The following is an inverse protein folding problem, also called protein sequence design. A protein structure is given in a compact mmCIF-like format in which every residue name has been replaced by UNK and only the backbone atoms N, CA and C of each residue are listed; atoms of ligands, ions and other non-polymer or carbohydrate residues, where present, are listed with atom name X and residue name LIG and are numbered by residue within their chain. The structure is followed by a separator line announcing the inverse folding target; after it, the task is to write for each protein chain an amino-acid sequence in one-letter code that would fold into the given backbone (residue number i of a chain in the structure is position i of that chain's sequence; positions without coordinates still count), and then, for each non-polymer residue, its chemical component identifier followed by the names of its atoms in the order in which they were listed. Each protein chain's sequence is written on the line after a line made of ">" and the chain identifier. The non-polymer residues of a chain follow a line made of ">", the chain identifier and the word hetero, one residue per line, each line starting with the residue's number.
data_IF_583873879067
#
_entry.id   IF_583873879067
#
_cell.length_a   1.000
_cell.length_b   1.000
_cell.length_c   1.000
_cell.angle_alpha   90.00
_cell.angle_beta   90.00
_cell.angle_gamma   90.00
#
_symmetry.space_group_name_H-M   'P 1'
#
loop_
_entity.id
_entity.type
_entity.pdbx_description
1 polymer ?
#
# COMPACT_ATOMS: atom_id res chain seq x y z
N UNK A 1 -17.78 -15.85 9.10
CA UNK A 1 -17.57 -14.89 8.56
C UNK A 1 -17.74 -13.59 9.16
N UNK A 2 -17.45 -12.96 8.66
CA UNK A 2 -17.66 -11.29 9.22
C UNK A 2 -19.11 -10.61 9.06
N UNK A 3 -19.61 -9.84 10.09
CA UNK A 3 -20.66 -9.72 10.36
C UNK A 3 -20.62 -8.28 9.76
N UNK A 4 -21.63 -7.71 9.90
CA UNK A 4 -22.05 -6.21 9.41
C UNK A 4 -21.36 -5.18 10.54
N UNK A 5 -21.36 -5.75 11.98
CA UNK A 5 -20.67 -4.80 13.07
C UNK A 5 -19.40 -4.88 13.10
N UNK A 6 -18.56 -5.97 12.58
CA UNK A 6 -17.38 -6.08 12.44
C UNK A 6 -16.79 -5.19 11.29
N UNK A 7 -17.52 -4.89 10.01
CA UNK A 7 -17.26 -4.09 8.67
C UNK A 7 -17.36 -2.89 9.38
N UNK A 8 -18.22 -2.38 10.46
CA UNK A 8 -18.58 -1.15 10.90
C UNK A 8 -17.20 -0.86 11.89
N UNK A 9 -16.79 -1.59 12.62
CA UNK A 9 -15.55 -1.84 13.77
C UNK A 9 -14.16 -1.50 12.75
N UNK A 10 -14.15 -2.39 11.49
CA UNK A 10 -13.14 -1.79 10.71
C UNK A 10 -13.09 -1.09 9.71
N UNK A 11 -14.28 0.06 9.78
CA UNK A 11 -14.34 1.29 8.65
C UNK A 11 -13.84 2.01 9.78
N UNK A 12 -14.34 2.32 11.02
CA UNK A 12 -14.58 3.16 12.28
C UNK A 12 -12.68 3.41 12.30
N UNK A 13 -11.95 2.23 12.74
CA UNK A 13 -10.78 2.64 12.63
C UNK A 13 -9.71 2.68 11.52
N UNK A 14 -9.86 2.68 10.34
CA UNK A 14 -9.32 2.64 8.92
C UNK A 14 -9.85 4.76 9.02
N UNK A 15 -10.93 5.26 9.20
CA UNK A 15 -10.91 6.46 8.95
C UNK A 15 -10.23 7.30 10.30
N UNK A 16 -10.32 6.77 11.33
CA UNK A 16 -9.59 7.18 12.91
C UNK A 16 -8.36 7.60 12.73
N UNK A 17 -7.64 6.84 11.66
CA UNK A 17 -6.18 6.21 11.44
C UNK A 17 -5.46 6.89 10.21
N UNK A 18 -6.54 7.43 9.02
CA UNK A 18 -6.33 8.03 8.47
C UNK A 18 -5.59 9.40 8.01
N UNK A 19 -5.91 10.02 9.17
CA UNK A 19 -5.37 11.51 9.35
C UNK A 19 -4.21 11.51 9.45
N UNK A 20 -3.64 10.70 10.27
CA UNK A 20 -2.22 10.44 11.12
C UNK A 20 -0.94 10.13 9.87
N UNK A 21 -1.73 9.15 9.27
CA UNK A 21 -1.04 8.37 7.93
C UNK A 21 -1.26 9.18 6.65
N UNK A 22 -1.95 10.26 6.44
CA UNK A 22 -1.89 11.17 5.51
C UNK A 22 -1.27 12.04 5.87
N UNK A 23 -0.34 12.24 6.70
CA UNK A 23 0.28 13.39 7.15
C UNK A 23 2.05 12.89 7.65
N UNK A 24 2.07 11.52 7.74
CA UNK A 24 3.41 11.30 7.67
C UNK A 24 4.12 11.32 6.33
N UNK A 25 5.13 11.33 6.50
CA UNK A 25 6.41 12.15 5.55
C UNK A 25 6.30 10.58 4.34
N UNK A 26 6.32 11.25 3.45
CA UNK A 26 6.75 9.95 1.67
C UNK A 26 7.57 8.89 2.30
N UNK A 27 8.72 9.57 2.86
CA UNK A 27 10.01 8.69 2.81
C UNK A 27 9.77 7.72 3.91
N UNK A 28 8.96 7.66 5.28
CA UNK A 28 8.32 7.53 6.27
C UNK A 28 6.77 6.23 5.72
N UNK A 29 6.64 6.35 5.03
CA UNK A 29 5.57 5.72 4.44
C UNK A 29 5.93 4.58 3.51
N UNK A 30 6.82 4.83 2.59
CA UNK A 30 8.11 3.96 1.81
C UNK A 30 8.98 3.09 2.95
N UNK A 31 9.10 3.74 3.71
CA UNK A 31 9.75 2.89 4.86
C UNK A 31 9.08 1.67 5.21
N UNK A 32 7.61 1.61 5.78
CA UNK A 32 6.97 0.60 6.11
C UNK A 32 6.33 -0.09 4.83
N UNK A 33 6.35 0.56 4.04
CA UNK A 33 6.08 -0.64 2.41
C UNK A 33 7.30 -1.30 2.27
N UNK A 34 8.50 -0.80 2.40
CA UNK A 34 10.19 -1.45 2.45
C UNK A 34 9.80 -3.06 3.39
N UNK A 35 9.46 -2.37 4.57
CA UNK A 35 9.75 -3.44 5.75
C UNK A 35 9.21 -4.54 5.44
N UNK A 36 7.75 -4.15 5.06
CA UNK A 36 6.59 -5.28 4.55
C UNK A 36 6.89 -5.83 3.23
N UNK A 37 7.90 -5.23 2.79
CA UNK A 37 8.92 -6.52 1.44
C UNK A 37 9.83 -7.18 1.80
N UNK A 38 10.28 -6.62 2.81
CA UNK A 38 11.57 -7.44 3.65
C UNK A 38 10.72 -8.53 4.19
N UNK A 39 9.91 -8.72 5.23
CA UNK A 39 8.91 -9.60 6.09
C UNK A 39 8.27 -10.35 4.86
N UNK A 40 7.96 -9.90 3.88
CA UNK A 40 7.48 -11.21 2.61
C UNK A 40 8.71 -12.00 2.01
N UNK A 41 9.91 -11.55 2.14
CA UNK A 41 11.05 -11.94 1.65
C UNK A 41 11.45 -13.14 2.74
N UNK A 42 11.66 -12.59 3.89
CA UNK A 42 12.11 -13.58 5.41
C UNK A 42 10.93 -14.93 5.87
N UNK A 43 10.06 -14.90 5.33
CA UNK A 43 9.13 -15.69 5.74
C UNK A 43 8.12 -16.11 4.09
N UNK A 44 9.54 -16.25 3.03
CA UNK A 44 8.83 -16.31 1.89
C UNK A 44 8.35 -17.84 1.64
N UNK A 45 9.04 -18.83 2.01
CA UNK A 45 8.83 -20.18 2.45
C UNK A 45 7.66 -20.66 2.77
N UNK A 46 7.67 -20.04 3.76
CA UNK A 46 5.84 -20.45 4.81
C UNK A 46 4.91 -19.64 3.99
N UNK A 47 5.17 -18.33 3.74
CA UNK A 47 3.85 -17.88 2.98
C UNK A 47 3.75 -18.96 1.50
N UNK A 48 4.42 -19.25 0.73
CA UNK A 48 4.41 -20.03 -0.24
C UNK A 48 3.71 -21.37 0.04
N UNK A 49 3.84 -21.86 1.00
CA UNK A 49 3.20 -23.10 1.60
C UNK A 49 2.04 -23.43 2.05
N UNK A 50 1.52 -21.93 2.61
CA UNK A 50 0.04 -21.47 3.32
C UNK A 50 -0.80 -21.12 1.77
N UNK A 51 -0.35 -20.53 0.78
CA UNK A 51 -0.93 -20.28 -0.43
C UNK A 51 -1.06 -21.79 -1.10
N UNK A 52 -0.04 -22.49 -1.03
CA UNK A 52 -0.17 -23.68 -1.57
C UNK A 52 -1.07 -24.55 -1.50
N UNK A 53 -1.53 -24.74 0.03
CA UNK A 53 -2.39 -25.19 0.82
C UNK A 53 -3.65 -24.81 0.88
N UNK A 54 -4.22 -23.33 0.33
CA UNK A 54 -4.99 -22.83 0.55
C UNK A 54 -5.76 -23.24 -0.79
N UNK A 55 -5.02 -22.66 -1.70
CA UNK A 55 -5.33 -22.47 -3.34
C UNK A 55 -5.33 -23.52 -3.66
N UNK A 56 -3.93 -24.78 -3.50
CA UNK A 56 -4.23 -25.74 -3.88
C UNK A 56 -2.89 -25.55 -5.55
N UNK A 57 -2.62 -24.50 -6.00
CA UNK A 57 -1.91 -24.43 -6.60
C UNK A 57 -0.12 -25.17 -6.68
N UNK A 58 0.47 -25.07 -7.30
CA UNK A 58 2.04 -25.41 -7.17
C UNK A 58 2.90 -24.93 -6.29
N UNK A 59 3.68 -25.09 -5.45
CA UNK A 59 4.56 -24.83 -4.64
C UNK A 59 5.56 -23.71 -4.85
N UNK A 60 6.02 -24.30 -6.16
CA UNK A 60 6.99 -23.03 -7.26
C UNK A 60 6.09 -22.15 -7.54
N UNK A 61 4.64 -21.91 -7.85
CA UNK A 61 3.75 -21.05 -8.23
C UNK A 61 3.52 -20.08 -7.23
N UNK A 62 3.23 -20.49 -5.87
CA UNK A 62 3.41 -19.84 -4.96
C UNK A 62 4.40 -19.27 -4.56
N UNK A 63 5.35 -19.73 -4.63
CA UNK A 63 6.84 -18.71 -4.34
C UNK A 63 7.30 -17.83 -4.94
N UNK A 64 6.18 -17.70 -6.63
CA UNK A 64 6.33 -16.69 -7.40
C UNK A 64 5.66 -15.80 -7.16
N UNK A 65 4.22 -16.07 -6.25
CA UNK A 65 3.35 -14.98 -6.11
C UNK A 65 4.07 -13.88 -5.03
N UNK A 66 4.70 -15.03 -4.03
CA UNK A 66 5.01 -14.24 -2.83
C UNK A 66 6.26 -13.44 -3.52
N UNK A 67 6.95 -13.63 -4.03
CA UNK A 67 8.70 -12.50 -4.46
C UNK A 67 7.88 -11.96 -5.53
N UNK A 68 6.73 -12.11 -6.50
CA UNK A 68 5.81 -11.02 -6.71
C UNK A 68 5.20 -9.81 -6.33
N UNK A 69 4.45 -10.01 -4.94
CA UNK A 69 4.35 -9.28 -3.90
C UNK A 69 5.24 -8.34 -3.60
N UNK A 70 6.65 -9.07 -3.23
CA UNK A 70 7.71 -8.42 -2.42
C UNK A 70 7.86 -7.39 -3.34
N UNK A 71 7.93 -7.60 -4.73
CA UNK A 71 8.68 -6.73 -6.12
C UNK A 71 7.27 -5.72 -6.19
N UNK A 72 5.85 -5.80 -6.01
CA UNK A 72 5.36 -4.33 -6.45
C UNK A 72 5.49 -3.60 -5.56
N UNK A 73 5.84 -3.49 -4.45
CA UNK A 73 6.18 -2.80 -3.72
C UNK A 73 7.53 -1.12 -3.84
N UNK A 74 8.18 -2.15 -4.31
CA UNK A 74 9.24 -1.10 -5.52
C UNK A 74 8.50 -0.55 -6.60
N UNK A 75 8.19 -1.41 -7.24
CA UNK A 75 7.50 -0.78 -8.41
C UNK A 75 6.15 0.41 -7.84
N UNK A 76 5.62 0.15 -7.06
CA UNK A 76 4.99 1.25 -6.47
C UNK A 76 5.18 2.22 -5.97
N UNK A 77 6.41 2.34 -5.26
CA UNK A 77 6.98 3.29 -4.61
C UNK A 77 7.48 4.39 -6.03
N UNK A 78 8.40 3.69 -7.25
CA UNK A 78 8.65 4.21 -8.25
C UNK A 78 7.44 4.86 -9.14
N UNK A 79 6.48 4.28 -9.38
CA UNK A 79 5.24 4.60 -10.27
C UNK A 79 4.39 5.88 -8.97
N UNK A 80 4.46 5.66 -7.75
CA UNK A 80 4.32 7.05 -6.83
C UNK A 80 5.14 8.59 -7.27
N UNK A 81 6.68 8.30 -7.79
CA UNK A 81 7.15 9.30 -8.06
C UNK A 81 7.40 9.84 -9.34
N UNK A 82 7.13 9.11 -9.97
CA UNK A 82 6.47 9.13 -11.56
C UNK A 82 5.28 9.81 -11.95
N UNK A 83 4.47 9.66 -10.95
CA UNK A 83 2.78 10.05 -11.67
C UNK A 83 2.29 11.56 -10.45
N UNK A 84 3.05 11.67 -9.75
CA UNK A 84 2.75 12.54 -8.72
C UNK A 84 3.65 14.04 -8.24
N UNK A 85 4.16 14.49 -9.61
CA UNK A 85 4.61 15.67 -9.72
C UNK A 85 4.37 16.96 -8.35
N UNK A 86 5.12 18.01 -8.47
CA UNK A 86 4.27 19.37 -7.94
C UNK A 86 5.13 20.30 -8.92
N UNK A 87 4.20 21.37 -9.08
CA UNK A 87 4.40 22.39 -10.22
C UNK A 87 3.77 23.61 -9.09
N UNK A 88 4.46 24.72 -9.02
CA UNK A 88 4.01 26.26 -9.14
C UNK A 88 4.80 27.08 -10.02
N UNK A 89 3.74 27.90 -10.02
CA UNK A 89 3.75 29.44 -10.91
C UNK A 89 3.42 30.45 -10.19
N UNK A 90 4.19 31.69 -10.10
CA UNK A 90 3.29 32.81 -9.71
C UNK A 90 2.55 33.67 -10.83
N UNK A 91 1.77 33.95 -10.29
CA UNK A 91 0.46 34.74 -11.19
C UNK A 91 -0.04 35.70 -10.84
N UNK A 92 -0.43 37.03 -11.89
CA UNK A 92 -1.18 38.10 -11.25
C UNK A 92 -1.32 38.01 -9.58
N UNK A 93 -2.53 37.50 -9.61
CA UNK A 93 -3.16 37.32 -8.40
C UNK A 93 -2.70 36.01 -7.53
N UNK A 94 -1.12 35.71 -7.72
CA UNK A 94 -1.21 35.05 -6.44
C UNK A 94 0.21 33.75 -6.69
N UNK A 95 -0.09 32.58 -6.31
CA UNK A 95 0.65 31.31 -6.59
C UNK A 95 -0.82 30.41 -7.32
N UNK A 96 -0.18 30.01 -8.63
CA UNK A 96 -0.58 28.55 -9.10
C UNK A 96 0.17 27.31 -8.59
N UNK A 97 -0.76 26.24 -7.84
CA UNK A 97 0.36 25.42 -7.73
C UNK A 97 -0.67 24.10 -7.40
N UNK A 98 0.44 22.80 -8.20
CA UNK A 98 -0.52 21.18 -8.03
C UNK A 98 0.30 20.31 -7.27
N UNK A 99 -0.55 20.10 -6.69
CA UNK A 99 -0.35 18.96 -5.23
C UNK A 99 -1.59 18.04 -5.21
N UNK A 100 -0.61 16.79 -4.90
CA UNK A 100 -1.66 15.18 -5.10
C UNK A 100 -1.91 14.89 -3.47
N UNK A 101 -2.68 14.49 -3.48
CA UNK A 101 -3.14 14.54 -1.77
C UNK A 101 -3.81 12.94 -1.75
N UNK A 102 -3.96 12.35 -0.80
CA UNK A 102 -4.43 10.74 -0.81
C UNK A 102 -6.10 11.30 -0.84
N UNK A 103 -6.90 10.57 -1.23
CA UNK A 103 -8.64 10.47 -1.59
C UNK A 103 -8.95 10.05 -0.29
N UNK A 104 -8.34 8.82 0.71
CA UNK A 104 -8.93 8.34 1.59
C UNK A 104 -8.83 6.97 1.96
N UNK A 105 -10.12 6.68 2.58
CA UNK A 105 -10.10 5.36 2.69
C UNK A 105 -10.69 4.55 1.79
N UNK A 106 -10.17 3.38 1.56
CA UNK A 106 -10.27 2.58 0.26
C UNK A 106 -10.69 1.67 0.50
N UNK A 107 -11.95 0.85 -0.09
CA UNK A 107 -12.50 -0.72 0.15
C UNK A 107 -11.65 -1.49 -1.17
N UNK A 108 -11.53 -2.60 -0.94
CA UNK A 108 -10.74 -3.44 -1.80
C UNK A 108 -11.52 -5.03 -1.56
N UNK A 109 -12.27 -5.64 -2.75
CA UNK A 109 -12.24 -6.81 -2.85
C UNK A 109 -12.22 -8.06 -3.33
#
# INVERSE_FOLDING_TARGET
>A
AATSADIEVACKAARASFGAWARTPLSGRIAVCNRFRDLLRQHAEELAALISLEVGKPLWEARTEVTSMANKVDISAQAYAVRTGESSANIADGDAVLRHRPHGVFGVF
#
